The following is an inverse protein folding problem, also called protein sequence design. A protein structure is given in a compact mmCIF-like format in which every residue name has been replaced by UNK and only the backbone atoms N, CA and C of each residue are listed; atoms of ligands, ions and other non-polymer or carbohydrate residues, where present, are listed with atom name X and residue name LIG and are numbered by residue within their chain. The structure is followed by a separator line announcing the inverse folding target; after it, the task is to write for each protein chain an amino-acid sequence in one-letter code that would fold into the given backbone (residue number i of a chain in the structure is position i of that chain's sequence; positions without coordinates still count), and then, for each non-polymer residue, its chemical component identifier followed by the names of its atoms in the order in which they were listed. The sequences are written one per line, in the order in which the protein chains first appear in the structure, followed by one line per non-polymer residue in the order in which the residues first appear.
data_IF_669682005207
#
_entry.id   IF_669682005207
#
_cell.length_a   1.000
_cell.length_b   1.000
_cell.length_c   1.000
_cell.angle_alpha   90.00
_cell.angle_beta   90.00
_cell.angle_gamma   90.00
#
_symmetry.space_group_name_H-M   'P 1'
#
loop_
_entity.id
_entity.type
_entity.pdbx_description
1 polymer ?
#
# COMPACT_ATOMS: atom_id res chain seq x y z
N UNK A 1 47.41 -36.97 52.96
CA UNK A 1 46.46 -37.56 51.72
C UNK A 1 45.95 -35.48 51.33
N UNK A 2 46.06 -35.93 50.14
CA UNK A 2 45.94 -34.63 49.41
C UNK A 2 44.19 -34.52 49.80
N UNK A 3 43.94 -32.87 50.28
CA UNK A 3 42.96 -32.35 50.12
C UNK A 3 41.78 -32.40 49.31
N UNK A 4 40.85 -32.77 49.54
CA UNK A 4 39.46 -32.88 48.52
C UNK A 4 39.38 -31.53 47.77
N UNK A 5 38.61 -31.52 46.53
CA UNK A 5 38.55 -30.35 45.68
C UNK A 5 37.02 -29.63 46.50
N UNK A 6 37.48 -28.46 46.51
CA UNK A 6 35.70 -27.87 46.76
C UNK A 6 34.95 -27.17 45.61
N UNK A 7 34.05 -28.10 45.89
CA UNK A 7 32.92 -27.48 44.72
C UNK A 7 32.32 -26.11 44.90
N UNK A 8 32.83 -25.17 43.92
CA UNK A 8 32.15 -24.14 43.69
C UNK A 8 30.91 -24.29 43.75
N UNK A 9 30.04 -23.81 44.60
CA UNK A 9 28.63 -23.67 44.15
C UNK A 9 28.26 -22.60 42.84
N UNK A 10 27.25 -23.77 42.21
CA UNK A 10 26.69 -23.46 40.76
C UNK A 10 26.03 -22.02 40.95
N UNK A 11 26.11 -21.17 39.81
CA UNK A 11 25.68 -20.01 39.96
C UNK A 11 24.17 -20.10 40.08
N UNK A 12 23.30 -19.04 40.37
CA UNK A 12 21.57 -18.95 40.56
C UNK A 12 21.28 -19.52 38.72
N UNK A 13 20.32 -19.79 38.37
CA UNK A 13 19.57 -19.55 37.56
C UNK A 13 18.84 -18.48 37.04
N UNK A 14 19.31 -17.18 35.88
CA UNK A 14 18.99 -16.03 35.95
C UNK A 14 17.52 -16.03 35.66
N UNK A 15 16.56 -15.20 36.80
CA UNK A 15 15.26 -14.75 37.06
C UNK A 15 14.87 -14.56 35.65
N UNK A 16 13.59 -15.32 34.91
CA UNK A 16 13.14 -15.23 34.70
C UNK A 16 12.07 -13.95 34.07
N UNK A 17 11.74 -13.78 35.69
CA UNK A 17 11.42 -12.09 35.82
C UNK A 17 12.36 -10.63 35.14
N UNK A 18 13.52 -11.15 34.73
CA UNK A 18 14.65 -10.33 34.14
C UNK A 18 14.55 -9.98 32.85
N UNK A 19 13.67 -10.87 31.93
CA UNK A 19 14.11 -10.62 30.63
C UNK A 19 12.88 -9.78 29.93
N UNK A 20 11.74 -10.21 31.43
CA UNK A 20 10.52 -9.03 31.04
C UNK A 20 10.66 -7.42 30.73
N UNK A 21 11.38 -7.63 31.49
CA UNK A 21 11.64 -5.96 31.79
C UNK A 21 12.61 -5.25 30.65
N UNK A 22 13.42 -6.10 29.76
CA UNK A 22 14.42 -5.46 28.61
C UNK A 22 13.61 -4.96 27.26
N UNK A 23 12.09 -5.13 26.95
CA UNK A 23 11.41 -5.26 25.96
C UNK A 23 10.57 -3.98 26.35
N UNK A 24 10.43 -3.03 26.73
CA UNK A 24 9.83 -1.84 26.34
C UNK A 24 10.62 -1.40 25.73
N UNK A 25 9.80 -1.03 24.12
CA UNK A 25 10.59 -0.57 23.23
C UNK A 25 11.01 1.11 23.61
N UNK A 26 11.38 1.69 23.46
CA UNK A 26 11.52 3.25 23.75
C UNK A 26 10.14 3.77 22.84
N UNK A 27 9.43 4.52 23.80
CA UNK A 27 8.51 5.47 23.07
C UNK A 27 8.47 5.73 22.01
N UNK A 28 8.26 4.95 20.84
CA UNK A 28 8.29 5.84 19.17
C UNK A 28 7.47 6.38 18.76
N UNK A 29 7.29 7.26 18.27
CA UNK A 29 6.39 8.01 17.79
C UNK A 29 5.01 7.38 17.62
N UNK A 30 3.92 7.70 17.48
CA UNK A 30 2.68 6.77 17.43
C UNK A 30 2.79 6.35 15.74
N UNK A 31 3.28 5.67 15.61
CA UNK A 31 3.15 4.78 13.98
C UNK A 31 1.37 4.79 13.99
N UNK A 32 0.86 5.47 13.40
CA UNK A 32 -0.44 5.27 12.79
C UNK A 32 -0.66 3.67 12.86
N UNK A 33 -1.66 3.58 13.48
CA UNK A 33 -2.17 2.16 13.66
C UNK A 33 -3.68 2.36 12.60
N UNK A 34 -3.47 1.37 11.22
CA UNK A 34 -4.43 1.47 11.43
C UNK A 34 -5.50 0.56 12.40
N UNK A 35 -6.46 0.78 12.47
CA UNK A 35 -7.49 0.00 13.78
C UNK A 35 -7.72 -1.12 13.03
N UNK A 36 -6.74 -2.32 12.51
CA UNK A 36 -6.89 -3.52 12.12
C UNK A 36 -7.66 -4.71 13.41
N UNK A 37 -8.60 -3.96 14.35
CA UNK A 37 -9.22 -4.25 15.17
C UNK A 37 -9.95 -5.44 14.28
N UNK A 38 -10.77 -6.50 14.26
CA UNK A 38 -11.32 -8.34 13.95
C UNK A 38 -12.50 -7.15 13.19
N UNK A 39 -12.69 -6.36 12.66
CA UNK A 39 -13.16 -5.55 11.26
C UNK A 39 -13.63 -6.39 10.43
N UNK A 40 -14.70 -7.42 10.12
CA UNK A 40 -14.66 -8.48 8.94
C UNK A 40 -14.73 -7.81 8.05
N UNK A 41 -14.03 -8.04 6.68
CA UNK A 41 -13.77 -8.03 5.38
C UNK A 41 -14.90 -6.62 5.17
N UNK A 42 -16.22 -7.54 5.32
CA UNK A 42 -17.72 -6.92 5.15
C UNK A 42 -17.76 -5.41 5.86
N UNK A 43 -16.74 -5.22 6.82
CA UNK A 43 -17.35 -3.99 7.15
C UNK A 43 -16.51 -2.72 6.86
N UNK A 44 -14.95 -3.11 6.79
CA UNK A 44 -14.36 -2.54 5.77
C UNK A 44 -14.75 -2.03 4.71
N UNK A 45 -15.23 -2.72 3.98
CA UNK A 45 -16.14 -2.72 2.38
C UNK A 45 -17.46 -1.47 2.81
N UNK A 46 -18.35 -1.93 4.01
CA UNK A 46 -19.43 -1.31 3.90
C UNK A 46 -18.79 0.45 4.67
N UNK A 47 -17.68 0.61 5.36
CA UNK A 47 -17.39 1.32 5.45
C UNK A 47 -16.82 2.39 4.26
N UNK A 48 -15.39 1.85 3.82
CA UNK A 48 -15.37 2.39 2.44
C UNK A 48 -16.82 2.70 1.47
N UNK A 49 -17.63 1.74 1.47
CA UNK A 49 -19.21 2.39 0.47
C UNK A 49 -19.61 3.53 1.30
N UNK A 50 -19.68 3.74 2.03
CA UNK A 50 -20.07 4.81 3.20
C UNK A 50 -19.32 6.14 2.91
N UNK A 51 -17.91 6.16 2.64
CA UNK A 51 -17.26 7.02 2.97
C UNK A 51 -17.07 7.35 0.98
N UNK A 52 -17.13 6.33 0.34
CA UNK A 52 -17.67 6.78 -1.57
C UNK A 52 -19.11 7.56 -1.80
N UNK A 53 -20.08 7.06 -0.75
CA UNK A 53 -21.04 7.53 -1.03
C UNK A 53 -21.33 8.99 -0.45
N UNK A 54 -20.65 9.16 0.75
CA UNK A 54 -20.24 10.72 1.26
C UNK A 54 -19.71 11.52 0.12
N UNK A 55 -18.51 10.94 -0.15
CA UNK A 55 -18.09 12.03 -1.22
C UNK A 55 -18.42 11.23 -3.15
N UNK A 56 -19.53 12.06 -3.17
CA UNK A 56 -19.84 12.18 -4.90
C UNK A 56 -18.97 12.55 -5.61
N UNK A 57 -17.96 13.38 -5.28
CA UNK A 57 -16.64 13.60 -5.93
C UNK A 57 -15.78 12.52 -6.34
N UNK A 58 -16.39 11.17 -6.94
CA UNK A 58 -15.57 10.35 -7.27
C UNK A 58 -14.45 10.81 -8.59
N UNK A 59 -13.15 10.65 -7.99
CA UNK A 59 -12.31 11.05 -9.49
C UNK A 59 -11.93 10.32 -9.96
N UNK A 60 -13.09 10.11 -11.00
CA UNK A 60 -13.39 8.70 -11.67
C UNK A 60 -14.91 9.33 -12.82
N UNK A 61 -14.85 10.54 -12.84
CA UNK A 61 -16.16 10.76 -13.30
C UNK A 61 -15.87 12.20 -13.89
N UNK A 62 -15.80 11.89 -14.95
CA UNK A 62 -15.54 12.89 -16.19
C UNK A 62 -14.41 13.87 -16.67
N UNK A 63 -14.01 13.50 -17.68
CA UNK A 63 -12.72 13.87 -18.74
C UNK A 63 -11.47 14.13 -17.94
N UNK A 64 -11.17 13.67 -16.96
CA UNK A 64 -9.62 13.44 -16.61
C UNK A 64 -9.19 12.08 -17.24
N UNK A 65 -8.19 12.27 -17.91
CA UNK A 65 -7.33 11.24 -18.73
C UNK A 65 -6.55 10.88 -17.68
N UNK A 66 -6.78 10.00 -16.25
CA UNK A 66 -6.45 9.48 -15.44
C UNK A 66 -5.51 7.98 -15.73
N UNK A 67 -4.98 8.00 -16.52
CA UNK A 67 -4.15 6.62 -16.78
C UNK A 67 -4.24 5.88 -18.00
N UNK A 68 -5.55 6.49 -18.78
CA UNK A 68 -5.64 5.96 -20.37
C UNK A 68 -4.64 6.63 -21.19
N UNK A 69 -3.26 6.90 -20.79
CA UNK A 69 -2.62 7.71 -21.97
C UNK A 69 -2.88 7.11 -22.88
N UNK A 70 -3.24 8.02 -24.38
CA UNK A 70 -3.22 7.51 -25.16
C UNK A 70 -2.19 6.88 -26.01
N UNK A 71 -1.51 5.75 -25.61
CA UNK A 71 -0.90 5.22 -25.65
C UNK A 71 -0.65 3.84 -26.64
N UNK A 72 -0.44 4.23 -28.13
CA UNK A 72 -0.83 2.36 -28.85
C UNK A 72 -0.67 1.11 -28.43
N UNK A 73 -0.92 0.91 -26.98
CA UNK A 73 -0.89 -0.58 -26.72
C UNK A 73 -1.79 -0.78 -25.51
N UNK A 74 -2.64 -1.69 -26.07
CA UNK A 74 -3.67 -2.27 -24.92
C UNK A 74 -3.27 -3.46 -24.21
N UNK A 75 -1.59 -2.97 -23.22
CA UNK A 75 -1.27 -4.23 -22.82
C UNK A 75 -1.36 -3.98 -21.41
N UNK A 76 -1.10 -2.91 -20.73
CA UNK A 76 -1.08 -2.80 -19.35
C UNK A 76 -1.78 -1.16 -18.92
N UNK A 77 -2.31 -1.51 -17.71
CA UNK A 77 -3.00 0.39 -17.46
C UNK A 77 -3.31 0.06 -15.73
N UNK A 78 -2.88 1.36 -15.30
CA UNK A 78 -3.77 1.09 -13.78
C UNK A 78 -5.03 1.79 -14.12
N UNK A 79 -5.86 1.25 -14.00
CA UNK A 79 -7.16 1.45 -13.14
C UNK A 79 -7.64 2.73 -12.46
N UNK A 80 -8.73 3.13 -12.40
CA UNK A 80 -9.87 4.00 -11.24
C UNK A 80 -8.89 4.00 -10.05
N UNK A 81 -8.70 4.75 -9.39
CA UNK A 81 -7.77 5.09 -8.20
C UNK A 81 -9.07 5.39 -7.30
N UNK A 82 -9.05 4.37 -6.23
CA UNK A 82 -10.04 4.45 -5.10
C UNK A 82 -9.44 5.25 -4.09
N UNK A 83 -10.02 6.43 -3.60
CA UNK A 83 -10.02 7.24 -2.35
C UNK A 83 -10.30 6.45 -0.72
N UNK A 84 -10.18 6.21 -0.31
CA UNK A 84 -10.50 5.46 1.16
C UNK A 84 -11.02 5.79 2.41
N UNK A 85 -9.94 7.24 2.33
CA UNK A 85 -10.06 8.13 3.40
C UNK A 85 -10.90 9.14 3.19
N UNK A 86 -11.30 10.04 4.16
CA UNK A 86 -12.21 11.03 3.86
C UNK A 86 -11.07 12.46 3.31
N UNK A 87 -11.36 12.80 2.59
CA UNK A 87 -10.54 14.29 2.12
C UNK A 87 -10.90 15.43 2.17
N UNK A 88 -12.03 15.85 3.72
CA UNK A 88 -12.33 16.29 3.92
C UNK A 88 -12.38 18.44 3.57
N UNK A 89 -13.04 17.81 1.97
CA UNK A 89 -13.55 18.33 1.21
C UNK A 89 -12.06 19.49 0.05
N UNK A 90 -11.50 18.52 0.20
CA UNK A 90 -10.21 19.00 -0.50
C UNK A 90 -9.82 18.30 -1.71
N UNK A 91 -9.24 19.09 -2.80
CA UNK A 91 -9.52 18.20 -3.80
C UNK A 91 -7.93 18.25 -4.35
N UNK A 92 -7.71 16.57 -4.03
CA UNK A 92 -7.21 16.15 -4.43
C UNK A 92 -6.33 15.68 -5.85
N UNK A 93 -7.47 16.45 -6.83
CA UNK A 93 -7.47 16.08 -8.39
C UNK A 93 -5.97 16.02 -9.09
N UNK A 94 -5.29 17.18 -8.72
CA UNK A 94 -3.93 17.65 -9.13
C UNK A 94 -2.57 16.52 -8.45
N UNK A 95 -2.80 16.41 -7.13
CA UNK A 95 -1.78 15.92 -6.18
C UNK A 95 -1.77 14.33 -6.87
N UNK A 96 -3.08 13.83 -6.91
CA UNK A 96 -3.65 11.94 -7.70
C UNK A 96 -2.73 11.68 -8.76
N UNK A 97 -3.25 13.06 -9.40
CA UNK A 97 -2.58 12.61 -11.34
C UNK A 97 -1.39 12.80 -11.26
N UNK A 98 -0.36 13.22 -10.13
CA UNK A 98 1.21 13.14 -9.80
C UNK A 98 1.81 12.10 -9.38
N UNK A 99 0.75 11.71 -8.25
CA UNK A 99 0.73 9.76 -7.65
C UNK A 99 0.58 9.18 -8.96
N UNK A 100 -0.18 8.78 -9.54
CA UNK A 100 -0.52 8.16 -10.70
C UNK A 100 0.67 8.28 -11.81
N UNK A 101 0.85 9.55 -12.23
CA UNK A 101 2.12 9.38 -13.00
C UNK A 101 3.66 8.56 -12.44
N UNK A 102 3.43 9.30 -11.17
CA UNK A 102 5.13 8.05 -10.91
C UNK A 102 4.95 6.91 -10.70
N UNK A 103 3.86 6.23 -9.96
CA UNK A 103 3.62 4.71 -9.93
C UNK A 103 3.68 4.49 -10.92
N UNK A 104 3.05 4.80 -12.32
CA UNK A 104 3.00 4.62 -14.08
C UNK A 104 4.40 4.32 -14.23
N UNK A 105 4.95 5.36 -14.14
CA UNK A 105 6.52 5.04 -14.81
C UNK A 105 7.45 4.14 -14.22
N UNK A 106 6.71 3.87 -12.63
CA UNK A 106 7.95 3.20 -12.10
C UNK A 106 7.28 1.77 -12.37
N UNK A 107 6.16 1.41 -12.70
CA UNK A 107 5.56 0.52 -13.01
C UNK A 107 6.34 -0.43 -14.33
N UNK A 108 6.13 0.67 -15.27
CA UNK A 108 6.06 0.37 -16.97
C UNK A 108 7.35 -0.40 -16.85
N UNK A 109 8.68 0.46 -16.45
CA UNK A 109 10.08 -0.31 -16.67
C UNK A 109 10.26 -1.39 -15.33
N UNK A 110 9.12 -1.67 -15.01
CA UNK A 110 9.38 -3.00 -14.46
C UNK A 110 8.41 -4.19 -14.44
N UNK A 111 8.19 -4.50 -15.87
CA UNK A 111 6.44 -5.16 -16.32
C UNK A 111 7.45 -6.30 -17.06
N UNK A 112 6.70 -7.66 -16.19
CA UNK A 112 7.62 -8.99 -16.07
C UNK A 112 7.31 -9.38 -17.84
N UNK A 113 8.47 -10.00 -17.90
CA UNK A 113 8.80 -10.07 -19.44
C UNK A 113 7.42 -11.51 -20.03
N UNK A 114 6.64 -12.18 -18.95
CA UNK A 114 5.74 -12.83 -19.32
C UNK A 114 4.15 -11.63 -19.54
N UNK A 115 4.20 -10.79 -18.78
CA UNK A 115 2.90 -9.53 -19.88
C UNK A 115 3.52 -9.50 -20.51
N UNK A 116 4.71 -9.20 -21.64
CA UNK A 116 4.92 -8.82 -22.80
C UNK A 116 4.65 -9.87 -23.80
N UNK A 117 4.58 -9.52 -24.76
CA UNK A 117 4.55 -10.88 -26.16
C UNK A 117 5.77 -11.46 -26.27
N UNK A 118 5.88 -12.77 -26.74
CA UNK A 118 4.35 -13.40 -27.35
C UNK A 118 3.41 -13.78 -25.82
N UNK A 119 3.93 -14.01 -24.93
CA UNK A 119 3.41 -14.59 -23.77
C UNK A 119 2.00 -13.62 -23.22
N UNK A 120 1.87 -12.48 -23.28
CA UNK A 120 0.78 -11.68 -22.59
C UNK A 120 -0.01 -12.02 -21.89
N UNK A 121 0.41 -12.74 -20.61
CA UNK A 121 -0.05 -12.67 -19.03
C UNK A 121 -0.64 -11.96 -18.80
N UNK A 122 -2.07 -12.39 -18.28
CA UNK A 122 -3.30 -11.46 -18.04
C UNK A 122 -3.00 -11.75 -16.76
N UNK A 123 -3.78 -10.22 -15.83
CA UNK A 123 -3.76 -10.48 -14.77
C UNK A 123 -4.46 -9.16 -13.64
N UNK A 124 -4.86 -8.87 -12.67
CA UNK A 124 -5.21 -7.76 -11.83
C UNK A 124 -4.26 -7.94 -10.17
N UNK A 125 -4.07 -6.95 -9.94
CA UNK A 125 -3.51 -6.90 -9.11
C UNK A 125 -4.03 -5.42 -7.72
N UNK A 126 -4.49 -5.57 -6.87
CA UNK A 126 -5.31 -4.42 -6.11
C UNK A 126 -4.29 -4.03 -4.76
N UNK A 127 -3.98 -3.04 -4.63
CA UNK A 127 -2.87 -2.76 -3.53
C UNK A 127 -3.10 -1.50 -2.81
N UNK A 128 -3.45 -1.29 -1.59
CA UNK A 128 -3.46 -0.36 -0.52
C UNK A 128 -2.93 0.16 0.17
N UNK A 129 -2.41 1.28 0.33
CA UNK A 129 -1.54 2.17 1.21
C UNK A 129 -1.96 3.52 1.53
N UNK A 130 -1.53 4.21 2.72
CA UNK A 130 -1.75 5.40 2.84
C UNK A 130 -0.61 6.52 2.93
N UNK A 131 -0.51 7.73 2.45
CA UNK A 131 0.49 8.26 2.13
C UNK A 131 0.46 8.71 3.17
N UNK A 132 1.27 9.74 4.29
CA UNK A 132 1.23 10.41 5.40
C UNK A 132 1.58 11.53 4.55
N UNK A 133 1.28 13.00 5.66
CA UNK A 133 1.87 14.42 5.64
C UNK A 133 2.84 14.90 4.87
N UNK A 134 3.64 14.19 5.50
CA UNK A 134 5.55 14.26 4.69
C UNK A 134 5.64 13.00 3.37
N UNK A 135 4.68 12.59 2.99
CA UNK A 135 4.66 11.85 1.26
C UNK A 135 5.53 10.44 1.92
N UNK A 136 5.26 10.52 2.82
CA UNK A 136 5.99 8.54 3.74
C UNK A 136 4.52 7.83 3.07
N UNK A 137 5.27 6.61 2.99
CA UNK A 137 4.37 5.61 2.49
C UNK A 137 4.13 4.28 3.97
N UNK A 138 2.81 4.23 4.25
CA UNK A 138 2.34 3.17 5.35
C UNK A 138 1.69 2.42 4.59
N UNK A 139 1.53 1.59 5.66
CA UNK A 139 0.35 -0.04 5.48
C UNK A 139 -0.05 -0.62 3.98
N UNK A 140 1.37 -0.61 3.15
CA UNK A 140 1.22 -1.14 1.90
C UNK A 140 1.15 -2.38 1.77
N UNK A 141 0.06 -2.85 0.90
CA UNK A 141 -0.13 -4.25 1.36
C UNK A 141 -0.84 -4.46 0.13
N UNK A 142 -0.80 -5.69 -0.63
CA UNK A 142 -1.30 -6.48 -1.23
C UNK A 142 -2.69 -6.78 -1.00
N UNK A 143 -3.92 -6.10 -1.62
CA UNK A 143 -5.35 -7.08 -0.88
C UNK A 143 -6.14 -7.54 -2.03
N UNK A 144 -5.78 -7.56 -3.28
CA UNK A 144 -6.21 -8.79 -4.36
C UNK A 144 -4.55 -9.18 -5.02
N UNK A 145 -4.28 -10.00 -5.31
CA UNK A 145 -3.50 -10.87 -6.00
C UNK A 145 -4.19 -10.88 -7.40
N UNK A 146 -2.94 -11.23 -8.19
CA UNK A 146 -3.39 -11.96 -9.63
C UNK A 146 -3.15 -13.20 -9.60
N UNK A 147 -2.44 -14.22 -8.51
CA UNK A 147 -2.31 -15.40 -8.26
C UNK A 147 -0.82 -15.68 -9.35
N UNK A 148 -0.29 -14.35 -9.58
CA UNK A 148 0.95 -14.70 -10.21
C UNK A 148 2.39 -14.01 -9.37
N UNK A 149 3.24 -14.44 -9.12
CA UNK A 149 4.17 -13.58 -7.96
C UNK A 149 4.79 -12.68 -8.91
N UNK A 150 5.22 -12.62 -10.15
CA UNK A 150 5.69 -11.96 -10.90
C UNK A 150 5.23 -10.47 -10.91
N UNK A 151 3.83 -10.71 -11.57
CA UNK A 151 2.55 -9.35 -11.35
C UNK A 151 2.68 -9.23 -10.77
N UNK A 152 2.14 -9.43 -9.28
CA UNK A 152 1.83 -9.24 -7.98
C UNK A 152 3.64 -8.21 -7.37
N UNK A 153 4.71 -9.06 -8.06
CA UNK A 153 5.91 -7.73 -7.23
C UNK A 153 6.12 -6.92 -8.09
N UNK A 154 5.92 -6.61 -9.70
CA UNK A 154 5.76 -5.15 -10.47
C UNK A 154 4.90 -4.35 -9.79
N UNK A 155 3.70 -4.63 -9.34
CA UNK A 155 2.91 -3.85 -9.17
C UNK A 155 3.57 -3.49 -7.65
N UNK A 156 3.57 -4.08 -6.75
CA UNK A 156 4.28 -3.81 -5.47
C UNK A 156 5.44 -2.79 -5.87
N UNK A 157 6.37 -3.28 -6.34
CA UNK A 157 7.78 -2.33 -7.14
C UNK A 157 7.47 -1.30 -7.77
N UNK A 158 6.03 -0.84 -8.52
CA UNK A 158 5.86 0.39 -9.05
C UNK A 158 5.52 1.23 -7.78
N UNK A 159 4.62 1.36 -6.70
CA UNK A 159 4.62 1.90 -5.71
C UNK A 159 5.91 2.11 -5.41
N UNK A 160 6.09 0.85 -4.78
CA UNK A 160 7.65 1.48 -3.75
C UNK A 160 8.38 2.14 -4.15
N UNK A 161 9.05 1.96 -5.58
CA UNK A 161 9.99 2.43 -6.26
C UNK A 161 9.60 3.88 -6.75
N UNK A 162 8.45 4.47 -5.95
CA UNK A 162 7.70 5.93 -6.06
C UNK A 162 7.97 6.54 -4.79
N UNK A 163 8.16 5.94 -3.95
CA UNK A 163 7.95 6.66 -2.53
C UNK A 163 9.73 7.34 -2.11
N UNK A 164 9.48 8.33 -1.80
CA UNK A 164 8.56 8.85 -0.95
C UNK A 164 7.62 10.08 -2.00
N UNK A 165 6.46 10.33 -1.95
CA UNK A 165 5.66 11.25 -2.51
C UNK A 165 5.71 12.36 -2.16
N UNK A 166 5.84 13.09 -3.16
CA UNK A 166 5.26 14.69 -2.90
C UNK A 166 5.00 14.80 -1.33
N UNK A 167 5.08 15.83 -0.49
CA UNK A 167 3.96 16.00 0.96
C UNK A 167 2.14 16.10 0.53
N UNK A 168 1.58 15.50 1.24
CA UNK A 168 -0.15 16.25 1.20
C UNK A 168 -0.54 17.75 1.31
N UNK A 169 -1.20 18.16 0.35
CA UNK A 169 -1.62 19.51 0.24
C UNK A 169 -2.00 20.07 1.67
N UNK A 170 -1.23 21.32 1.66
CA UNK A 170 -1.03 22.03 2.82
C UNK A 170 -2.72 22.01 3.78
N UNK A 171 -3.72 22.29 2.74
CA UNK A 171 -5.25 22.66 2.84
C UNK A 171 -5.69 21.33 3.59
N UNK A 172 -5.11 20.52 3.93
CA UNK A 172 -5.96 18.84 4.00
C UNK A 172 -5.06 18.96 5.59
N UNK A 173 -6.24 18.97 5.92
CA UNK A 173 -6.45 18.75 7.93
C UNK A 173 -6.12 17.36 8.74
N UNK A 174 -6.55 16.21 7.32
CA UNK A 174 -6.21 14.84 7.75
C UNK A 174 -4.60 14.49 8.30
N UNK A 175 -4.10 13.45 8.95
CA UNK A 175 -3.05 12.64 8.92
C UNK A 175 -2.60 11.77 7.64
N UNK A 176 -3.11 11.40 7.60
CA UNK A 176 -2.79 10.58 5.82
C UNK A 176 -4.10 10.44 4.81
N UNK A 177 -3.34 10.52 3.49
CA UNK A 177 -4.61 10.22 2.36
C UNK A 177 -4.40 8.45 2.24
N UNK A 178 -5.21 7.52 2.60
CA UNK A 178 -5.53 6.15 1.95
C UNK A 178 -6.24 6.12 0.93
N UNK A 179 -5.27 4.92 -0.22
CA UNK A 179 -5.55 5.04 -1.63
C UNK A 179 -5.60 3.52 -1.91
N UNK A 180 -6.10 3.09 -2.93
CA UNK A 180 -6.36 1.52 -3.43
C UNK A 180 -6.27 2.01 -4.82
N UNK A 181 -4.54 0.94 -5.30
CA UNK A 181 -4.98 1.20 -6.99
C UNK A 181 -5.05 -0.26 -7.42
N UNK A 182 -5.67 -0.23 -9.06
CA UNK A 182 -5.70 -1.89 -9.31
C UNK A 182 -4.39 -1.08 -11.05
N UNK A 183 -4.06 -2.61 -11.00
CA UNK A 183 -3.14 -2.64 -12.06
C UNK A 183 -3.38 -4.00 -12.60
N UNK A 184 -3.81 -3.05 -14.26
CA UNK A 184 -4.07 -4.44 -14.98
C UNK A 184 -3.19 -4.91 -16.10
N UNK A 185 -2.77 -6.00 -15.96
CA UNK A 185 -2.49 -6.72 -17.57
C UNK A 185 -2.66 -7.50 -18.49
N UNK A 186 -2.57 -6.50 -19.38
CA UNK A 186 -3.29 -7.16 -20.41
C UNK A 186 -4.96 -7.43 -20.85
N UNK A 187 -4.98 -6.44 -20.12
CA UNK A 187 -6.78 -6.46 -19.65
C UNK A 187 -8.07 -6.47 -21.12
N UNK A 188 -8.94 -7.16 -20.53
CA UNK A 188 -10.12 -6.56 -21.70
C UNK A 188 -10.74 -5.45 -21.52
N UNK A 189 -11.48 -5.21 -22.59
CA UNK A 189 -11.80 -3.49 -22.34
C UNK A 189 -13.10 -3.66 -21.76
N UNK A 190 -13.96 -4.66 -21.09
CA UNK A 190 -14.86 -5.05 -20.32
C UNK A 190 -14.55 -4.71 -19.09
N UNK A 191 -12.70 -4.74 -18.60
CA UNK A 191 -12.27 -5.24 -17.28
C UNK A 191 -12.15 -3.37 -16.89
N UNK A 192 -11.99 -2.49 -17.83
CA UNK A 192 -11.54 -0.81 -17.52
C UNK A 192 -12.56 -0.31 -17.51
N UNK A 193 -14.02 -0.70 -17.08
CA UNK A 193 -14.85 0.43 -17.39
C UNK A 193 -15.31 0.63 -16.30
#
# INVERSE_FOLDING_TARGET
GPPAPQEQPSPPPPDQNQVARLQTPPAGKPTPSFNTGPMSAGSAIEQAARAAASNRGGYGGDGGDYGLGQGKQAGEAIGPLDVLSDTMGVDFGPYLARVLHDVRENWYRIIPESARAPLMKKGKVSIEFAILKDGQVAGLQIVGSSGDVALDRAAYGGITASKPFPPLPTEFGGQYLALRFHFYYNPERSEIQ
#
